data_IF_484618541453
#
_entry.id   IF_484618541453
#
_cell.length_a   1.000
_cell.length_b   1.000
_cell.length_c   1.000
_cell.angle_alpha   90.00
_cell.angle_beta   90.00
_cell.angle_gamma   90.00
#
_symmetry.space_group_name_H-M   'P 1'
#
loop_
_entity.id
_entity.type
_entity.pdbx_description
1 polymer ?
#
# COMPACT_ATOMS: atom_id res chain seq x y z
N UNK A 1 -17.93 -7.96 -0.38
CA UNK A 1 -17.14 -6.99 0.97
C UNK A 1 -17.27 -5.31 0.35
N UNK A 2 -17.46 -4.41 1.38
CA UNK A 2 -17.91 -3.25 1.24
C UNK A 2 -16.11 -2.93 1.52
N UNK A 3 -15.37 -2.25 0.69
CA UNK A 3 -13.81 -1.73 1.02
C UNK A 3 -13.77 -0.76 2.13
N UNK A 4 -13.58 -1.22 3.50
CA UNK A 4 -13.39 -0.09 4.25
C UNK A 4 -13.05 0.53 3.52
N UNK A 5 -13.05 2.40 3.36
CA UNK A 5 -12.11 3.56 3.32
C UNK A 5 -11.46 3.64 4.11
N UNK A 6 -10.24 2.98 4.16
CA UNK A 6 -9.43 3.57 5.55
C UNK A 6 -8.26 3.93 5.06
N UNK A 7 -8.39 5.43 5.16
CA UNK A 7 -7.41 6.58 5.10
C UNK A 7 -5.96 6.20 5.48
N UNK A 8 -5.53 6.46 4.32
CA UNK A 8 -3.93 6.69 4.22
C UNK A 8 -2.85 7.95 4.70
N UNK A 9 -3.57 8.94 4.50
CA UNK A 9 -2.80 10.15 4.99
C UNK A 9 -4.49 11.18 5.33
N UNK A 10 -4.05 12.12 6.17
CA UNK A 10 -4.84 12.81 6.63
C UNK A 10 -5.43 13.95 4.80
N UNK A 11 -4.76 14.28 4.60
CA UNK A 11 -4.77 14.81 3.60
C UNK A 11 -5.40 14.43 1.99
N UNK A 12 -6.57 14.94 1.99
CA UNK A 12 -7.69 14.06 0.46
C UNK A 12 -6.68 14.14 -0.85
N UNK A 13 -6.05 14.90 -1.25
CA UNK A 13 -5.83 15.23 -2.44
C UNK A 13 -4.08 14.30 -2.24
N UNK A 14 -3.49 14.40 -1.54
CA UNK A 14 -2.80 13.34 -1.09
C UNK A 14 -3.15 11.77 -1.14
N UNK A 15 -4.27 11.37 -0.18
CA UNK A 15 -4.75 10.24 -0.57
C UNK A 15 -4.61 9.67 -1.76
N UNK A 16 -4.93 10.03 -2.54
CA UNK A 16 -5.94 9.78 -3.62
C UNK A 16 -4.66 9.31 -4.79
N UNK A 17 -3.34 10.10 -4.76
CA UNK A 17 -2.13 9.67 -4.89
C UNK A 17 -1.33 8.40 -4.12
N UNK A 18 -0.98 8.20 -2.88
CA UNK A 18 -0.71 7.30 -2.67
C UNK A 18 -1.55 6.06 -2.74
N UNK A 19 -2.52 6.08 -2.61
CA UNK A 19 -3.82 5.22 -2.72
C UNK A 19 -3.46 4.28 -4.45
N UNK A 20 -3.39 5.23 -5.31
CA UNK A 20 -2.72 4.51 -6.78
C UNK A 20 -1.52 4.28 -6.90
N UNK A 21 -0.49 4.50 -5.21
CA UNK A 21 0.56 4.13 -5.89
C UNK A 21 0.46 2.22 -4.60
N UNK A 22 -0.34 2.34 -3.68
CA UNK A 22 -0.87 1.56 -2.92
C UNK A 22 -0.70 -0.26 -3.97
N UNK A 23 -1.91 0.79 -4.35
CA UNK A 23 -2.99 -0.48 -5.44
C UNK A 23 -1.60 -0.94 -6.60
N UNK A 24 -0.95 -0.43 -6.96
CA UNK A 24 0.23 -0.67 -8.23
C UNK A 24 1.18 -1.98 -7.71
N UNK A 25 1.34 -1.52 -6.40
CA UNK A 25 2.38 -2.13 -5.68
C UNK A 25 1.34 -4.02 -5.45
N UNK A 26 0.19 -3.44 -5.03
CA UNK A 26 -0.78 -4.57 -4.86
C UNK A 26 -0.65 -5.21 -6.04
N UNK A 27 -0.92 -5.17 -7.40
CA UNK A 27 -1.16 -5.15 -8.62
C UNK A 27 0.50 -6.07 -8.92
N UNK A 28 1.09 -5.25 -8.70
CA UNK A 28 2.48 -6.07 -9.23
C UNK A 28 2.89 -7.01 -8.05
N UNK A 29 2.52 -7.35 -7.29
CA UNK A 29 2.65 -8.39 -6.50
C UNK A 29 1.61 -9.70 -6.82
N UNK A 30 0.68 -9.33 -7.34
CA UNK A 30 -0.49 -10.65 -7.47
C UNK A 30 0.27 -10.79 -8.88
N UNK A 31 0.38 -10.28 -9.97
CA UNK A 31 0.89 -10.32 -10.99
C UNK A 31 1.71 -11.07 -10.82
N UNK A 32 3.28 -11.41 -10.22
CA UNK A 32 4.20 -12.19 -9.66
C UNK A 32 4.40 -13.20 -9.16
N UNK A 33 2.87 -13.58 -7.89
CA UNK A 33 2.77 -14.62 -7.68
C UNK A 33 1.56 -15.41 -7.84
N UNK A 34 1.40 -16.03 -8.76
CA UNK A 34 -0.09 -16.14 -9.64
C UNK A 34 0.19 -17.64 -8.40
N UNK A 35 -1.37 -17.75 -8.33
CA UNK A 35 -1.62 -18.71 -7.69
C UNK A 35 -0.62 -19.25 -6.50
N UNK A 36 0.22 -18.01 -5.79
CA UNK A 36 0.64 -18.05 -4.66
C UNK A 36 0.82 -17.26 -3.41
N UNK A 37 0.07 -16.09 -4.23
CA UNK A 37 -0.22 -14.92 -3.50
C UNK A 37 -1.81 -15.19 -2.19
N UNK A 38 -1.28 -15.85 -0.87
CA UNK A 38 -2.37 -15.70 -0.27
C UNK A 38 -3.20 -14.66 0.41
N UNK A 39 -2.24 -13.65 0.72
CA UNK A 39 -2.71 -12.45 1.13
C UNK A 39 -1.33 -11.37 1.23
N UNK A 40 -2.22 -9.96 0.95
CA UNK A 40 -1.31 -8.94 1.03
C UNK A 40 -2.02 -8.22 2.17
N UNK A 41 -0.78 -7.32 3.49
CA UNK A 41 -1.09 -6.75 4.13
C UNK A 41 -0.75 -5.39 4.30
N UNK A 42 -1.04 -4.06 4.39
CA UNK A 42 -0.21 -2.84 4.22
C UNK A 42 -0.34 -2.49 5.68
N UNK A 43 1.11 -2.30 6.05
CA UNK A 43 1.66 -2.56 7.38
C UNK A 43 1.96 -0.64 7.24
N UNK A 44 2.58 -0.35 8.56
CA UNK A 44 3.29 0.76 8.75
C UNK A 44 2.78 2.01 9.24
N UNK A 45 3.12 3.54 8.72
CA UNK A 45 2.39 4.57 9.32
C UNK A 45 1.24 4.82 8.04
N UNK A 46 1.61 3.96 6.66
CA UNK A 46 0.30 4.25 5.53
C UNK A 46 -0.65 3.50 6.27
N UNK A 47 -0.72 2.70 6.83
CA UNK A 47 -1.92 1.33 7.53
C UNK A 47 -2.73 2.00 8.74
N UNK A 48 -1.85 3.07 9.44
CA UNK A 48 -2.79 3.79 10.48
C UNK A 48 -3.00 5.18 10.48
N UNK A 49 -2.86 5.69 9.11
CA UNK A 49 -3.27 6.77 8.55
C UNK A 49 -2.58 7.96 9.20
N UNK A 50 -1.15 7.74 9.28
CA UNK A 50 -0.09 8.46 10.20
C UNK A 50 1.09 8.54 8.85
N UNK A 51 0.77 8.12 7.45
CA UNK A 51 1.56 8.31 6.54
C UNK A 51 1.83 10.07 6.06
N UNK A 52 3.33 9.86 6.00
CA UNK A 52 4.33 11.31 5.77
C UNK A 52 4.24 11.34 4.76
N UNK A 53 3.86 12.45 3.96
CA UNK A 53 4.32 13.29 2.56
C UNK A 53 4.08 14.47 2.50
N UNK A 54 5.86 14.53 1.77
CA UNK A 54 5.99 16.00 1.70
C UNK A 54 5.46 16.77 0.06
N UNK A 55 4.98 17.72 -0.47
CA UNK A 55 4.30 18.33 -1.41
C UNK A 55 5.95 19.31 -1.43
N UNK A 56 6.63 19.10 -3.05
CA UNK A 56 7.51 20.07 -3.20
C UNK A 56 7.39 20.12 -4.67
N UNK A 57 7.54 20.92 -5.38
CA UNK A 57 7.77 21.82 -7.04
C UNK A 57 6.41 20.83 -7.66
N UNK A 58 4.75 21.04 -7.28
CA UNK A 58 3.34 19.82 -7.54
C UNK A 58 3.90 18.60 -7.61
N UNK A 59 4.99 18.08 -6.61
CA UNK A 59 5.64 16.26 -6.15
C UNK A 59 4.78 16.35 -5.33
N UNK A 60 4.52 14.82 -5.19
CA UNK A 60 4.28 14.28 -3.79
C UNK A 60 5.95 13.32 -3.64
N UNK A 61 6.59 13.34 -2.33
CA UNK A 61 7.39 12.70 -1.89
C UNK A 61 6.71 11.99 -0.42
N UNK A 62 6.87 11.22 -0.53
CA UNK A 62 7.29 9.76 0.55
C UNK A 62 8.16 10.26 1.68
N UNK A 63 8.56 10.73 2.91
CA UNK A 63 8.65 10.67 3.39
C UNK A 63 9.53 9.22 4.89
N UNK A 64 9.11 8.31 4.20
CA UNK A 64 8.95 7.13 5.09
C UNK A 64 8.73 5.69 3.64
N UNK A 65 8.78 4.71 4.14
CA UNK A 65 8.21 3.50 3.80
C UNK A 65 6.82 3.05 3.29
N UNK A 66 6.09 2.98 2.07
CA UNK A 66 5.25 2.09 2.02
C UNK A 66 5.45 0.25 2.19
N UNK A 67 5.39 0.19 3.43
CA UNK A 67 5.48 -1.13 4.23
C UNK A 67 4.58 -2.40 3.55
N UNK A 68 4.69 -3.33 3.32
CA UNK A 68 3.56 -4.89 2.89
C UNK A 68 3.59 -6.02 3.66
N UNK A 69 3.20 -6.62 4.46
CA UNK A 69 3.61 -8.25 4.46
C UNK A 69 2.80 -9.18 3.68
N UNK A 70 3.47 -9.73 3.03
CA UNK A 70 3.13 -10.43 2.29
C UNK A 70 3.03 -11.66 2.30
N UNK A 71 1.67 -12.65 2.63
CA UNK A 71 1.47 -13.95 2.88
C UNK A 71 1.27 -15.04 1.69
N UNK A 72 2.21 -16.23 1.39
CA UNK A 72 2.07 -17.32 0.44
C UNK A 72 1.77 -18.44 1.63
N UNK A 73 1.78 -19.38 0.44
CA UNK A 73 1.66 -20.95 1.26
C UNK A 73 2.96 -21.45 1.79
N UNK A 74 2.86 -22.23 2.70
CA UNK A 74 4.10 -22.73 3.11
C UNK A 74 4.36 -24.04 2.21
N UNK A 75 5.25 -23.57 1.46
CA UNK A 75 5.99 -24.52 0.32
C UNK A 75 6.47 -25.80 1.39
N UNK A 76 5.57 -26.91 1.06
CA UNK A 76 6.18 -28.15 1.31
C UNK A 76 6.43 -28.91 0.26
N UNK A 77 7.94 -29.71 0.45
CA UNK A 77 8.34 -30.27 -0.96
C UNK A 77 7.68 -31.91 -1.19
#
# INVERSE_FOLDING_TARGET
MIPATFQLCRNAQHEGAVRRVVDGCAGFLADRLPGKLVGLVLTGSFSRGEGTVLAVNGHLRVLGDIEFLVVVPRMTD
#
